data_IF_268961105249
#
_entry.id   IF_268961105249
#
_cell.length_a   1.000
_cell.length_b   1.000
_cell.length_c   1.000
_cell.angle_alpha   90.00
_cell.angle_beta   90.00
_cell.angle_gamma   90.00
#
_symmetry.space_group_name_H-M   'P 1'
#
loop_
_entity.id
_entity.type
_entity.pdbx_description
1 polymer ?
#
# COMPACT_ATOMS: atom_id res chain seq x y z
N UNK A 1 1.06 56.40 7.62
CA UNK A 1 0.62 54.65 6.65
C UNK A 1 1.79 54.10 7.33
N UNK A 2 2.24 54.09 8.41
CA UNK A 2 2.90 52.40 8.83
C UNK A 2 2.22 51.29 8.75
N UNK A 3 1.33 52.19 10.10
CA UNK A 3 0.52 51.18 10.52
C UNK A 3 0.07 49.85 9.85
N UNK A 4 -0.93 50.65 8.62
CA UNK A 4 -1.48 49.64 7.70
C UNK A 4 -0.55 48.48 6.86
N UNK A 5 1.05 48.63 6.64
CA UNK A 5 1.95 47.70 6.33
C UNK A 5 2.27 46.90 6.74
N UNK A 6 2.43 46.88 8.19
CA UNK A 6 2.65 46.14 9.65
C UNK A 6 1.80 45.22 10.01
N UNK A 7 0.53 45.47 9.41
CA UNK A 7 -1.13 44.19 9.69
C UNK A 7 -0.55 43.57 8.59
N UNK A 8 -0.81 44.38 7.46
CA UNK A 8 -0.51 43.32 6.56
C UNK A 8 0.51 42.26 6.23
N UNK A 9 1.55 43.04 6.94
CA UNK A 9 3.03 42.02 6.69
C UNK A 9 2.28 40.71 7.72
N UNK A 10 2.06 41.25 9.39
CA UNK A 10 1.30 39.77 9.75
C UNK A 10 0.40 39.49 9.43
N UNK A 11 -0.47 39.64 9.06
CA UNK A 11 -1.43 38.54 8.19
C UNK A 11 -1.28 37.80 7.06
N UNK A 12 0.08 37.98 6.21
CA UNK A 12 0.55 37.23 5.71
C UNK A 12 1.58 36.41 6.22
N UNK A 13 2.27 36.16 6.94
CA UNK A 13 3.28 35.43 8.20
C UNK A 13 2.48 34.75 8.52
N UNK A 14 1.05 35.08 9.07
CA UNK A 14 0.34 33.74 10.11
C UNK A 14 -0.71 33.40 8.95
N UNK A 15 -0.35 33.91 7.53
CA UNK A 15 -1.32 32.89 6.41
C UNK A 15 0.08 31.35 6.06
N UNK A 16 1.25 31.72 6.19
CA UNK A 16 1.82 30.70 5.73
C UNK A 16 2.28 29.74 7.09
N UNK A 17 2.19 30.39 8.44
CA UNK A 17 2.08 29.32 9.67
C UNK A 17 1.02 27.98 9.22
N UNK A 18 0.49 27.84 8.55
CA UNK A 18 -0.55 26.78 8.31
C UNK A 18 -0.12 26.15 7.28
N UNK A 19 1.00 25.78 6.46
CA UNK A 19 1.22 24.81 5.53
C UNK A 19 1.53 23.47 6.39
N UNK A 20 0.81 22.79 6.67
CA UNK A 20 0.90 21.13 7.42
C UNK A 20 1.35 20.45 6.05
N UNK A 21 2.38 19.89 6.13
CA UNK A 21 2.98 18.78 5.27
C UNK A 21 1.84 17.60 5.28
N UNK A 22 1.62 17.70 3.92
CA UNK A 22 0.66 16.05 4.31
C UNK A 22 1.78 15.26 3.64
N UNK A 23 1.56 14.07 5.02
CA UNK A 23 2.88 12.93 4.58
C UNK A 23 2.13 11.51 3.99
N UNK A 24 3.03 11.19 3.03
CA UNK A 24 2.71 10.09 2.48
C UNK A 24 4.06 9.28 1.93
N UNK A 25 4.22 8.45 2.71
CA UNK A 25 5.04 7.19 2.43
C UNK A 25 4.23 6.38 1.86
N UNK A 26 5.29 5.74 0.76
CA UNK A 26 5.24 4.94 0.08
C UNK A 26 6.14 3.57 -0.20
N UNK A 27 6.79 2.67 0.16
CA UNK A 27 8.02 1.74 0.53
C UNK A 27 7.87 0.36 0.19
N UNK A 28 8.96 0.23 -0.89
CA UNK A 28 8.92 -1.37 -0.47
C UNK A 28 10.40 -1.89 0.03
N UNK A 29 10.19 -3.12 0.41
CA UNK A 29 11.54 -4.14 0.56
C UNK A 29 11.33 -5.29 -0.29
N UNK A 30 12.11 -5.92 -1.03
CA UNK A 30 12.96 -7.13 -1.64
C UNK A 30 13.84 -7.74 -1.18
N UNK A 31 14.06 -8.86 -1.07
CA UNK A 31 15.30 -9.49 -1.35
C UNK A 31 15.91 -9.65 -2.48
N UNK A 32 16.94 -8.87 -2.48
CA UNK A 32 17.65 -9.22 -3.89
C UNK A 32 17.89 -10.81 -5.07
N UNK A 33 18.12 -11.85 -4.04
CA UNK A 33 18.17 -13.33 -4.69
C UNK A 33 16.40 -13.32 -5.16
N UNK A 34 15.17 -12.90 -5.24
CA UNK A 34 14.10 -13.23 -5.31
C UNK A 34 13.91 -12.41 -6.61
N UNK A 35 13.59 -13.34 -8.07
CA UNK A 35 13.01 -12.76 -9.13
C UNK A 35 12.01 -12.85 -9.30
N UNK A 36 10.98 -11.60 -8.70
CA UNK A 36 9.72 -11.65 -8.95
C UNK A 36 9.17 -11.79 -10.70
N UNK A 37 9.80 -11.86 -11.69
CA UNK A 37 9.59 -12.35 -12.89
C UNK A 37 9.23 -13.83 -13.48
N UNK A 38 9.86 -14.38 -12.29
CA UNK A 38 9.45 -15.77 -12.01
C UNK A 38 7.96 -16.64 -11.80
N UNK A 39 7.48 -15.46 -10.75
CA UNK A 39 6.42 -16.00 -9.98
C UNK A 39 5.16 -15.67 -11.05
N UNK A 40 4.18 -16.41 -11.02
CA UNK A 40 3.08 -16.58 -12.17
C UNK A 40 1.65 -16.59 -11.00
N UNK A 41 1.54 -17.06 -10.02
CA UNK A 41 0.79 -17.86 -9.27
C UNK A 41 0.46 -17.26 -8.09
N UNK A 42 -0.82 -16.53 -7.57
CA UNK A 42 -0.66 -15.69 -6.58
C UNK A 42 -1.48 -16.49 -5.82
N UNK A 43 -1.84 -16.20 -4.69
CA UNK A 43 -3.54 -16.63 -3.69
C UNK A 43 -2.99 -15.21 -2.44
N UNK A 44 -3.97 -14.63 -2.87
CA UNK A 44 -3.98 -13.30 -1.99
C UNK A 44 -5.04 -13.99 -0.40
N UNK A 45 -4.34 -14.18 0.64
CA UNK A 45 -5.14 -14.65 1.88
C UNK A 45 -6.33 -13.37 2.14
N UNK A 46 -7.54 -13.74 2.48
CA UNK A 46 -8.25 -13.10 3.55
C UNK A 46 -7.94 -12.35 4.55
N UNK A 47 -7.53 -11.42 5.34
CA UNK A 47 -7.26 -11.25 6.38
C UNK A 47 -8.45 -11.06 7.31
N UNK A 48 -9.26 -12.19 8.08
CA UNK A 48 -9.92 -12.10 8.78
C UNK A 48 -10.98 -11.23 9.85
N UNK A 49 -9.97 -10.37 9.96
CA UNK A 49 -10.56 -9.06 10.78
C UNK A 49 -11.10 -7.90 9.79
N UNK A 50 -10.97 -8.15 8.09
CA UNK A 50 -11.26 -7.65 7.30
C UNK A 50 -12.99 -8.21 6.82
N UNK A 51 -14.00 -7.02 6.58
CA UNK A 51 -14.62 -7.30 5.79
C UNK A 51 -15.05 -6.17 4.76
N UNK A 52 -13.81 -5.82 3.90
CA UNK A 52 -14.03 -4.95 3.10
C UNK A 52 -13.79 -5.05 1.54
N UNK A 53 -13.35 -6.64 1.61
CA UNK A 53 -12.68 -7.46 0.54
C UNK A 53 -11.58 -6.86 0.01
N UNK A 54 -10.52 -6.62 0.42
CA UNK A 54 -9.09 -6.17 -0.04
C UNK A 54 -8.34 -6.96 -0.29
N UNK A 55 -8.44 -8.28 -0.33
CA UNK A 55 -8.21 -9.68 -0.75
C UNK A 55 -8.51 -9.54 -2.24
N UNK A 56 -9.81 -9.27 -2.31
CA UNK A 56 -10.00 -9.39 -3.98
C UNK A 56 -9.66 -8.21 -4.88
N UNK A 57 -9.43 -7.05 -4.05
CA UNK A 57 -8.71 -5.91 -4.80
C UNK A 57 -7.38 -6.08 -4.90
N UNK A 58 -6.65 -6.64 -4.36
CA UNK A 58 -5.15 -7.30 -4.17
C UNK A 58 -5.38 -7.90 -5.61
N UNK A 59 -6.09 -9.11 -5.54
CA UNK A 59 -6.16 -10.01 -6.58
C UNK A 59 -6.21 -9.67 -7.78
N UNK A 60 -7.08 -9.05 -8.19
CA UNK A 60 -7.77 -7.82 -9.30
C UNK A 60 -6.50 -7.57 -9.50
N UNK A 61 -5.79 -6.53 -8.97
CA UNK A 61 -4.59 -5.80 -9.25
C UNK A 61 -4.17 -6.21 -10.56
N UNK A 62 -3.52 -7.75 -9.09
CA UNK A 62 -2.39 -8.48 -9.70
C UNK A 62 -2.47 -8.97 -11.13
N UNK A 63 -3.76 -9.29 -10.98
CA UNK A 63 -4.37 -10.27 -12.30
C UNK A 63 -4.28 -9.02 -13.93
N UNK A 64 -4.71 -7.78 -12.82
CA UNK A 64 -4.18 -6.35 -14.22
C UNK A 64 -2.77 -6.51 -14.36
N UNK A 65 -2.12 -6.94 -13.54
CA UNK A 65 -0.57 -7.24 -13.66
C UNK A 65 -0.10 -7.87 -14.51
N UNK A 66 -1.11 -8.86 -14.97
CA UNK A 66 -1.00 -10.18 -15.76
C UNK A 66 -0.45 -11.61 -14.96
N UNK A 67 -0.76 -11.49 -13.81
CA UNK A 67 -0.23 -12.42 -12.25
C UNK A 67 -1.41 -13.33 -12.90
N UNK A 68 -1.71 -14.30 -12.84
CA UNK A 68 -2.61 -15.63 -12.19
C UNK A 68 -3.06 -15.33 -10.55
N UNK A 69 -3.72 -14.28 -10.30
CA UNK A 69 -4.30 -14.38 -8.61
C UNK A 69 -5.50 -14.65 -8.36
N UNK A 70 -5.82 -15.61 -7.43
CA UNK A 70 -6.84 -16.40 -6.56
C UNK A 70 -7.03 -15.21 -5.30
N UNK A 71 -8.28 -15.45 -4.47
CA UNK A 71 -8.37 -14.57 -2.92
C UNK A 71 -9.01 -15.90 -2.09
N UNK A 72 -8.71 -15.97 -1.37
CA UNK A 72 -9.72 -16.77 -0.38
C UNK A 72 -9.60 -16.47 1.07
N UNK A 73 -10.87 -17.02 2.13
CA UNK A 73 -10.21 -17.20 3.37
C UNK A 73 -9.65 -18.29 4.09
N UNK A 74 -9.30 -19.34 3.46
CA UNK A 74 -8.45 -20.38 3.96
C UNK A 74 -6.74 -19.68 3.78
N UNK A 75 -6.24 -20.45 4.97
CA UNK A 75 -5.14 -19.87 5.17
C UNK A 75 -3.85 -20.55 4.70
N UNK A 76 -4.09 -21.78 3.87
CA UNK A 76 -3.95 -22.61 2.89
C UNK A 76 -4.65 -22.38 1.59
N UNK A 77 -4.02 -22.33 0.28
CA UNK A 77 -4.20 -21.95 -1.21
C UNK A 77 -5.07 -23.10 -1.30
N UNK A 78 -6.00 -23.46 -2.36
CA UNK A 78 -6.82 -24.54 -2.49
C UNK A 78 -5.56 -25.11 -3.49
N UNK A 79 -4.37 -24.49 -3.98
CA UNK A 79 -3.98 -25.38 -5.19
C UNK A 79 -2.41 -24.65 -5.13
N UNK A 80 -1.95 -25.03 -5.41
CA UNK A 80 0.02 -25.00 -5.64
C UNK A 80 -0.10 -23.43 -6.40
N UNK A 81 0.61 -22.80 -5.67
CA UNK A 81 0.64 -21.23 -5.79
C UNK A 81 2.25 -21.01 -5.75
N UNK A 82 2.89 -20.05 -6.60
CA UNK A 82 4.03 -19.36 -6.08
C UNK A 82 4.34 -18.84 -4.98
N UNK A 83 3.28 -17.90 -4.91
CA UNK A 83 2.94 -16.66 -3.75
C UNK A 83 2.01 -16.79 -3.11
N UNK A 84 2.14 -16.92 -1.89
CA UNK A 84 1.11 -16.47 -0.89
C UNK A 84 1.20 -14.98 -0.52
N UNK A 85 -0.03 -14.49 -0.60
CA UNK A 85 0.13 -12.70 -0.49
C UNK A 85 -0.88 -12.69 0.87
N UNK A 86 -0.42 -12.13 2.06
CA UNK A 86 -1.22 -11.21 2.99
C UNK A 86 -1.12 -9.62 3.23
N UNK A 87 -1.56 -9.50 3.96
CA UNK A 87 -2.09 -7.83 4.21
C UNK A 87 -2.64 -7.61 5.42
N UNK A 88 -2.05 -6.37 5.74
CA UNK A 88 -2.58 -5.70 7.28
C UNK A 88 -3.36 -4.60 6.49
N UNK A 89 -4.44 -3.89 7.62
CA UNK A 89 -4.57 -2.70 6.88
C UNK A 89 -5.01 -1.76 8.07
N UNK A 90 -5.16 -0.59 7.98
CA UNK A 90 -5.24 0.15 9.14
C UNK A 90 -6.59 1.28 9.04
N UNK A 91 -7.02 1.78 9.77
CA UNK A 91 -8.61 2.31 9.74
C UNK A 91 -8.73 3.46 10.25
N UNK A 92 -8.95 4.25 10.29
CA UNK A 92 -9.46 5.73 11.16
C UNK A 92 -10.90 6.57 10.94
N UNK A 93 -10.97 6.51 12.14
CA UNK A 93 -12.56 7.17 12.12
C UNK A 93 -12.71 8.41 12.14
N UNK A 94 -12.02 9.45 12.05
CA UNK A 94 -11.96 10.98 12.56
C UNK A 94 -13.16 11.80 12.12
N UNK A 95 -13.45 11.62 10.94
CA UNK A 95 -14.01 12.80 9.89
C UNK A 95 -15.29 11.61 9.35
N UNK A 96 -14.83 10.50 8.70
CA UNK A 96 -15.84 9.50 8.11
C UNK A 96 -14.67 8.19 8.36
N UNK A 97 -15.25 6.70 8.32
CA UNK A 97 -14.10 5.97 7.82
C UNK A 97 -13.37 6.09 6.60
N UNK A 98 -11.67 5.57 6.66
CA UNK A 98 -11.09 5.53 5.85
C UNK A 98 -9.73 5.04 6.29
N UNK A 99 -9.07 4.33 5.47
CA UNK A 99 -7.90 3.77 5.12
C UNK A 99 -6.65 4.59 5.34
N UNK A 100 -5.76 4.49 6.80
CA UNK A 100 -4.61 5.12 6.45
C UNK A 100 -3.52 4.41 6.09
N UNK A 101 -3.35 3.02 6.22
CA UNK A 101 -2.50 2.00 5.49
C UNK A 101 -3.09 1.05 5.39
N UNK A 102 -2.39 0.64 4.83
CA UNK A 102 -2.11 -0.78 3.95
C UNK A 102 -0.50 -0.98 4.31
N UNK A 103 -0.24 -2.15 4.59
CA UNK A 103 1.13 -3.29 4.41
C UNK A 103 0.24 -4.24 3.52
N UNK A 104 1.05 -5.11 2.30
CA UNK A 104 1.34 -6.21 1.75
C UNK A 104 2.18 -6.88 1.49
N UNK A 105 2.32 -7.90 2.18
CA UNK A 105 3.82 -9.24 2.01
C UNK A 105 3.52 -9.98 1.11
N UNK A 106 4.11 -10.63 0.73
CA UNK A 106 5.10 -11.70 -0.23
C UNK A 106 5.66 -12.64 0.43
N UNK A 107 4.89 -13.95 0.49
CA UNK A 107 5.46 -14.85 1.05
C UNK A 107 6.08 -16.44 0.61
N UNK A 108 6.52 -16.56 0.62
CA UNK A 108 6.96 -18.07 -0.04
C UNK A 108 5.88 -19.56 0.31
N UNK A 109 5.20 -20.32 -0.04
CA UNK A 109 3.87 -20.80 0.48
C UNK A 109 4.48 -22.00 1.30
N UNK A 110 5.46 -22.61 1.41
CA UNK A 110 6.35 -23.31 1.46
C UNK A 110 6.56 -23.40 3.15
N UNK A 111 7.43 -22.16 2.82
CA UNK A 111 8.33 -21.65 4.17
C UNK A 111 7.70 -20.63 4.83
N UNK A 112 6.42 -19.94 4.52
CA UNK A 112 6.18 -18.40 5.07
C UNK A 112 6.88 -17.39 5.30
N UNK A 113 8.40 -17.98 4.29
CA UNK A 113 9.49 -16.81 4.45
C UNK A 113 8.75 -15.46 3.84
N UNK A 114 9.16 -14.67 4.38
CA UNK A 114 8.75 -12.60 3.50
C UNK A 114 9.75 -12.96 2.78
N UNK A 115 9.80 -12.22 1.50
CA UNK A 115 10.58 -12.30 0.26
C UNK A 115 10.46 -10.78 -0.21
N UNK A 116 9.61 -10.01 0.47
CA UNK A 116 8.79 -8.96 -0.63
C UNK A 116 7.86 -8.80 0.42
N UNK A 117 7.78 -7.18 0.76
CA UNK A 117 6.89 -6.49 1.72
C UNK A 117 6.56 -4.79 1.07
N UNK A 118 5.67 -4.12 1.13
CA UNK A 118 5.03 -2.82 0.90
C UNK A 118 4.19 -2.24 1.23
N UNK A 119 4.74 -1.10 1.36
CA UNK A 119 3.56 -0.07 2.64
C UNK A 119 3.03 1.41 2.08
N UNK A 120 1.78 1.82 1.91
CA UNK A 120 1.15 2.64 1.88
C UNK A 120 1.15 3.40 3.03
N UNK A 121 1.39 4.56 3.68
CA UNK A 121 0.92 5.36 4.62
C UNK A 121 0.41 6.48 4.22
N UNK A 122 -0.68 7.16 4.62
CA UNK A 122 -1.03 8.90 4.52
C UNK A 122 -1.45 9.43 5.69
N UNK A 123 -1.04 10.63 5.84
CA UNK A 123 -2.38 11.67 6.78
C UNK A 123 -3.48 11.93 6.46
N UNK A 124 -4.87 11.98 6.97
CA UNK A 124 -6.07 11.71 7.15
C UNK A 124 -6.69 13.24 5.68
N UNK A 125 -5.03 14.18 5.86
CA UNK A 125 -5.54 15.14 4.44
C UNK A 125 -5.09 14.69 3.27
N UNK A 126 -4.09 13.64 2.71
CA UNK A 126 -4.02 12.91 2.06
C UNK A 126 -4.64 11.86 1.59
N UNK A 127 -5.81 11.88 2.11
CA UNK A 127 -6.98 10.47 1.97
C UNK A 127 -7.30 9.81 0.69
N UNK A 128 -7.34 8.48 0.28
CA UNK A 128 -7.52 8.24 -1.06
C UNK A 128 -8.46 6.95 -0.72
N UNK A 129 -8.88 6.21 -1.75
CA UNK A 129 -9.51 5.19 -1.66
C UNK A 129 -8.45 3.76 -2.02
N UNK A 130 -8.71 2.66 -0.90
CA UNK A 130 -8.52 1.05 -1.02
C UNK A 130 -7.42 1.06 -1.87
N UNK A 131 -8.95 0.87 -3.38
CA UNK A 131 -8.01 0.84 -4.71
C UNK A 131 -6.51 1.16 -5.32
N UNK A 132 -6.32 2.64 -5.06
CA UNK A 132 -5.18 3.38 -5.02
C UNK A 132 -4.14 3.06 -4.19
N UNK A 133 -4.12 3.03 -2.68
CA UNK A 133 -3.23 2.71 -1.56
C UNK A 133 -2.97 1.62 -2.29
N UNK A 134 -3.34 0.70 -2.40
CA UNK A 134 -3.17 -0.81 -3.30
C UNK A 134 -2.38 -1.01 -4.15
N UNK A 135 -2.45 0.16 -5.38
CA UNK A 135 -2.43 -0.24 -6.54
C UNK A 135 -0.69 0.80 -6.36
N UNK A 136 -0.44 1.84 -5.44
CA UNK A 136 0.76 2.29 -4.90
C UNK A 136 1.85 1.02 -4.45
N UNK A 137 1.15 0.53 -3.67
CA UNK A 137 1.86 -0.44 -2.82
C UNK A 137 2.55 -1.32 -4.45
N UNK A 138 1.26 -2.14 -5.05
CA UNK A 138 1.76 -3.17 -5.74
C UNK A 138 2.89 -2.60 -6.96
N UNK A 139 2.99 -0.68 -7.69
CA UNK A 139 3.46 -0.68 -8.12
C UNK A 139 5.02 0.10 -7.82
N UNK A 140 4.75 0.22 -6.60
CA UNK A 140 6.25 0.25 -5.94
C UNK A 140 6.96 -1.07 -5.58
N UNK A 141 6.60 -2.09 -5.62
CA UNK A 141 6.84 -3.41 -5.27
C UNK A 141 7.69 -3.99 -6.43
N UNK A 142 6.73 -3.95 -7.80
CA UNK A 142 7.65 -4.39 -9.03
C UNK A 142 8.28 -3.15 -9.27
N UNK A 143 8.20 -2.16 -9.68
CA UNK A 143 9.00 -1.32 -9.69
C UNK A 143 10.57 -1.19 -9.32
N UNK A 144 10.50 -1.61 -8.11
CA UNK A 144 12.08 -1.79 -7.21
C UNK A 144 12.68 -2.72 -7.38
N UNK A 145 11.76 -4.41 -7.82
CA UNK A 145 12.66 -5.12 -8.48
C UNK A 145 13.08 -5.46 -9.83
N UNK A 146 12.50 -4.57 -10.87
CA UNK A 146 12.65 -4.47 -11.87
C UNK A 146 13.95 -3.60 -12.01
N UNK A 147 13.96 -2.38 -11.21
CA UNK A 147 15.53 -1.55 -11.06
C UNK A 147 16.59 -2.49 -10.26
N UNK A 148 16.24 -3.16 -9.72
CA UNK A 148 17.55 -4.66 -9.33
C UNK A 148 17.78 -5.86 -9.72
N UNK A 149 17.09 -5.76 -11.20
CA UNK A 149 17.33 -7.02 -12.17
C UNK A 149 18.66 -6.39 -13.01
N UNK A 150 19.25 -5.27 -13.38
CA UNK A 150 20.04 -4.58 -14.10
C UNK A 150 21.67 -4.78 -13.44
#
# INVERSE_FOLDING_TARGET
MRGKFFSKLIVLVSLIAFTGCANVIVKSDSDPNVNLGELKTFYVQNFAPDKRGLEKIIAEKLNVYGFNATSGVSPTPPDSVDVLVTYRDRWMWDITNYMIEITIEFHDPESNFTFTSGRSYRTSLARKDPEVMIEEVLQDLFKRNADKSI
#
